data_IF_729120195945
#
_entry.id   IF_729120195945
#
_cell.length_a   1.000
_cell.length_b   1.000
_cell.length_c   1.000
_cell.angle_alpha   90.00
_cell.angle_beta   90.00
_cell.angle_gamma   90.00
#
_symmetry.space_group_name_H-M   'P 1'
#
loop_
_entity.id
_entity.type
_entity.pdbx_description
1 polymer ?
#
# COMPACT_ATOMS: atom_id res chain seq x y z
N UNK A 1 -26.28 -7.65 27.56
CA UNK A 1 -25.93 -6.40 27.03
C UNK A 1 -26.65 -6.19 25.63
N UNK A 2 -27.42 -5.66 24.78
CA UNK A 2 -27.99 -5.99 23.63
C UNK A 2 -26.88 -5.75 22.69
N UNK A 3 -26.38 -6.33 21.60
CA UNK A 3 -25.46 -6.22 20.27
C UNK A 3 -26.43 -4.75 19.57
N UNK A 4 -25.68 -3.65 19.92
CA UNK A 4 -26.72 -2.74 19.13
C UNK A 4 -25.76 -2.52 17.99
N UNK A 5 -25.63 -3.56 17.05
CA UNK A 5 -25.34 -3.12 15.55
C UNK A 5 -25.64 -2.04 15.60
N UNK A 6 -25.22 -0.69 15.76
CA UNK A 6 -25.51 0.41 14.71
C UNK A 6 -25.83 0.14 12.94
N UNK A 7 -27.26 0.40 12.73
CA UNK A 7 -27.62 -0.08 11.08
C UNK A 7 -26.48 0.84 10.70
N UNK A 8 -25.84 0.12 9.57
CA UNK A 8 -24.47 0.84 8.39
C UNK A 8 -25.84 2.28 8.33
N UNK A 9 -24.76 3.17 8.22
CA UNK A 9 -25.77 4.68 7.84
C UNK A 9 -26.75 4.13 6.82
N UNK A 10 -27.68 5.16 6.15
CA UNK A 10 -28.32 5.08 5.23
C UNK A 10 -27.55 5.26 3.92
N UNK A 11 -27.71 4.78 2.72
CA UNK A 11 -26.63 5.21 1.80
C UNK A 11 -26.96 6.69 1.64
N UNK A 12 -25.89 7.59 1.06
CA UNK A 12 -26.26 8.47 0.64
C UNK A 12 -27.09 8.95 -0.50
N UNK A 13 -27.89 9.62 -0.23
CA UNK A 13 -29.15 10.48 -1.61
C UNK A 13 -28.34 10.33 -2.84
N UNK A 14 -29.42 9.32 -3.22
CA UNK A 14 -28.24 9.52 -5.09
C UNK A 14 -27.49 8.39 -5.53
N UNK A 15 -26.78 8.01 -4.68
CA UNK A 15 -25.99 6.99 -4.89
C UNK A 15 -26.25 5.27 -5.01
N UNK A 16 -26.46 4.54 -6.15
CA UNK A 16 -27.03 3.35 -6.23
C UNK A 16 -26.06 2.05 -5.79
N UNK A 17 -26.95 1.05 -5.45
CA UNK A 17 -25.92 0.03 -4.77
C UNK A 17 -25.35 -0.76 -5.87
N UNK A 18 -25.00 -0.32 -6.94
CA UNK A 18 -24.11 -0.48 -7.92
C UNK A 18 -22.99 0.32 -7.93
N UNK A 19 -22.77 1.70 -7.75
CA UNK A 19 -22.08 2.92 -7.51
C UNK A 19 -21.31 2.52 -6.13
N UNK A 20 -21.92 2.51 -5.25
CA UNK A 20 -21.50 1.95 -3.66
C UNK A 20 -20.68 0.15 -4.01
N UNK A 21 -21.16 -0.73 -4.66
CA UNK A 21 -20.14 -2.08 -4.83
C UNK A 21 -18.95 -1.34 -5.50
N UNK A 22 -19.30 -0.73 -7.00
CA UNK A 22 -18.08 -0.18 -7.41
C UNK A 22 -16.99 0.78 -6.94
N UNK A 23 -17.40 1.44 -5.82
CA UNK A 23 -16.49 2.40 -4.40
C UNK A 23 -16.14 1.33 -3.60
N UNK A 24 -17.01 -0.01 -3.30
CA UNK A 24 -15.68 -0.74 -2.22
C UNK A 24 -14.88 -1.26 -2.96
N UNK A 25 -14.86 -1.61 -4.09
CA UNK A 25 -14.10 -2.21 -5.53
C UNK A 25 -12.70 -1.55 -5.55
N UNK A 26 -13.09 0.00 -5.74
CA UNK A 26 -11.64 0.80 -5.68
C UNK A 26 -10.71 0.96 -4.55
N UNK A 27 -11.18 0.63 -3.35
CA UNK A 27 -10.69 0.58 -1.99
C UNK A 27 -9.76 -1.63 -1.53
N UNK A 28 -10.65 -2.17 -2.01
CA UNK A 28 -10.35 -3.44 -1.48
C UNK A 28 -9.58 -4.36 -2.90
N UNK A 29 -9.51 -4.12 -4.31
CA UNK A 29 -8.57 -4.45 -5.13
C UNK A 29 -7.35 -4.66 -4.98
N UNK A 30 -6.70 -3.65 -4.59
CA UNK A 30 -5.23 -3.12 -3.84
C UNK A 30 -4.98 -4.30 -2.80
N UNK A 31 -6.19 -4.74 -2.01
CA UNK A 31 -5.97 -5.34 -0.96
C UNK A 31 -5.29 -7.07 -0.98
N UNK A 32 -6.09 -7.65 -2.49
CA UNK A 32 -6.41 -8.77 -3.12
C UNK A 32 -5.35 -8.96 -4.06
N UNK A 33 -4.60 -8.06 -4.27
CA UNK A 33 -3.03 -7.53 -5.36
C UNK A 33 -2.09 -8.60 -3.94
N UNK A 34 -2.11 -8.20 -2.20
CA UNK A 34 -1.38 -8.44 -1.76
C UNK A 34 -1.10 -10.01 -2.15
N UNK A 35 -1.83 -11.15 -1.58
CA UNK A 35 -1.69 -12.55 -1.76
C UNK A 35 -0.63 -12.93 -3.31
N UNK A 36 -1.40 -12.21 -4.41
CA UNK A 36 -1.05 -12.44 -5.51
C UNK A 36 0.24 -12.19 -5.72
N UNK A 37 0.96 -10.88 -4.84
CA UNK A 37 2.38 -10.57 -5.01
C UNK A 37 3.13 -11.75 -3.75
N UNK A 38 2.57 -12.39 -3.59
CA UNK A 38 3.08 -13.24 -2.57
C UNK A 38 3.65 -14.57 -3.79
N UNK A 39 2.49 -15.10 -4.28
CA UNK A 39 3.26 -16.01 -5.43
C UNK A 39 3.73 -15.58 -6.88
N UNK A 40 3.62 -14.34 -7.10
CA UNK A 40 4.13 -13.69 -8.27
C UNK A 40 4.61 -11.89 -7.88
N UNK A 41 6.24 -11.93 -7.65
CA UNK A 41 6.20 -10.49 -7.36
C UNK A 41 6.81 -9.72 -8.49
N UNK A 42 5.11 -8.79 -8.85
CA UNK A 42 4.73 -7.82 -9.56
C UNK A 42 4.86 -6.65 -8.55
N UNK A 43 6.28 -5.59 -9.26
CA UNK A 43 6.12 -4.15 -8.46
C UNK A 43 4.84 -3.72 -8.43
N UNK A 44 4.11 -2.64 -7.55
CA UNK A 44 2.89 -2.14 -7.99
C UNK A 44 1.78 -2.52 -7.97
N UNK A 45 1.85 -4.19 -8.47
CA UNK A 45 0.46 -4.72 -8.71
C UNK A 45 -0.66 -3.95 -8.15
N UNK A 46 -0.65 -3.54 -6.98
CA UNK A 46 -2.02 -2.85 -5.99
C UNK A 46 -2.07 -1.10 -7.28
N UNK A 47 -1.37 -0.44 -7.16
CA UNK A 47 -1.14 -0.02 -7.92
C UNK A 47 -1.99 0.28 -9.17
N UNK A 48 -1.33 -0.85 -10.31
CA UNK A 48 -2.40 -0.84 -11.54
C UNK A 48 -3.48 -1.94 -11.80
N UNK A 49 -3.99 -2.67 -10.12
CA UNK A 49 -4.90 -2.99 -10.16
C UNK A 49 -6.12 -1.59 -10.00
N UNK A 50 -5.92 -1.32 -9.12
CA UNK A 50 -6.96 -0.21 -8.97
C UNK A 50 -6.31 1.44 -9.87
N UNK A 51 -5.51 1.66 -10.77
CA UNK A 51 -6.06 2.45 -12.22
C UNK A 51 -6.55 1.51 -13.10
N UNK A 52 -6.68 0.13 -13.72
CA UNK A 52 -7.47 -0.60 -14.21
C UNK A 52 -8.39 -0.58 -13.61
N UNK A 53 -9.00 -0.31 -12.62
CA UNK A 53 -10.58 -0.38 -12.10
C UNK A 53 -11.20 0.81 -12.16
N UNK A 54 -10.33 2.00 -12.00
CA UNK A 54 -11.01 3.09 -12.13
C UNK A 54 -10.87 3.71 -13.49
N UNK A 55 -9.97 3.06 -14.26
CA UNK A 55 -10.07 4.17 -15.68
C UNK A 55 -11.46 2.84 -15.82
N UNK A 56 -11.51 1.69 -16.12
CA UNK A 56 -12.67 1.38 -16.63
C UNK A 56 -14.04 1.53 -16.05
N UNK A 57 -14.35 1.94 -14.74
CA UNK A 57 -15.55 2.15 -14.30
C UNK A 57 -15.77 3.69 -13.85
N UNK A 58 -14.63 5.00 -13.71
CA UNK A 58 -14.95 6.41 -13.55
C UNK A 58 -16.22 7.02 -14.12
N UNK A 59 -16.37 6.40 -15.40
CA UNK A 59 -17.83 6.93 -16.04
C UNK A 59 -19.19 6.88 -15.44
N UNK A 60 -19.06 5.46 -14.54
CA UNK A 60 -20.21 5.13 -13.80
C UNK A 60 -20.90 6.26 -12.65
N UNK A 61 -20.22 7.33 -12.78
CA UNK A 61 -20.91 8.08 -11.93
C UNK A 61 -19.85 9.21 -10.62
N UNK A 62 -20.14 10.33 -10.48
CA UNK A 62 -18.92 11.13 -9.64
C UNK A 62 -18.72 10.03 -8.52
N UNK A 63 -19.96 9.53 -7.79
CA UNK A 63 -19.27 8.69 -6.33
C UNK A 63 -18.12 7.74 -6.69
N UNK A 64 -18.29 6.91 -7.99
CA UNK A 64 -17.31 5.80 -8.17
C UNK A 64 -15.74 6.59 -8.93
N UNK A 65 -16.00 7.72 -9.18
CA UNK A 65 -14.86 8.23 -9.93
C UNK A 65 -14.22 9.18 -8.79
N UNK A 66 -14.62 9.98 -7.35
CA UNK A 66 -14.05 10.10 -6.18
C UNK A 66 -13.16 8.98 -5.53
N UNK A 67 -13.93 7.90 -5.24
CA UNK A 67 -13.57 6.43 -4.85
C UNK A 67 -12.21 6.36 -5.41
N UNK A 68 -12.32 5.99 -6.12
CA UNK A 68 -11.52 5.62 -7.32
C UNK A 68 -9.76 6.56 -7.41
N UNK A 69 -10.53 8.13 -7.70
CA UNK A 69 -9.03 8.65 -7.31
C UNK A 69 -8.28 8.92 -5.94
N UNK A 70 -9.19 8.72 -5.00
CA UNK A 70 -8.70 8.75 -3.41
C UNK A 70 -7.34 7.22 -3.45
N UNK A 71 -8.70 6.24 -3.97
CA UNK A 71 -7.73 5.17 -3.88
C UNK A 71 -6.28 5.26 -4.73
N UNK A 72 -6.13 5.84 -6.55
CA UNK A 72 -5.19 6.00 -7.16
C UNK A 72 -4.33 6.70 -6.38
N UNK A 73 -4.34 7.77 -5.97
CA UNK A 73 -3.68 8.51 -5.22
C UNK A 73 -3.18 8.08 -3.71
N UNK A 74 -3.73 7.02 -3.05
CA UNK A 74 -3.21 6.57 -2.04
C UNK A 74 -2.28 5.20 -2.40
N UNK A 75 -2.59 4.59 -3.67
CA UNK A 75 -1.64 3.76 -4.22
C UNK A 75 0.36 4.27 -4.63
N UNK A 76 -0.72 5.52 -5.21
CA UNK A 76 0.65 6.30 -5.54
C UNK A 76 1.50 6.67 -4.19
N UNK A 77 0.87 7.52 -3.47
CA UNK A 77 1.67 7.33 -2.43
C UNK A 77 2.28 6.28 -1.69
N UNK A 78 1.95 5.00 -1.76
CA UNK A 78 2.54 4.14 -1.38
C UNK A 78 3.61 3.36 -2.29
N UNK A 79 3.33 3.62 -3.62
CA UNK A 79 4.45 3.14 -4.81
C UNK A 79 5.65 3.82 -4.51
N UNK A 80 5.45 5.53 -4.13
CA UNK A 80 6.30 6.04 -3.93
C UNK A 80 7.41 5.95 -2.84
N UNK A 81 6.86 5.71 -1.81
CA UNK A 81 7.33 5.23 -0.84
C UNK A 81 8.32 4.05 -0.77
N UNK A 82 7.63 3.07 -1.05
CA UNK A 82 8.35 1.85 -1.67
C UNK A 82 9.30 2.38 -2.63
N UNK A 83 9.49 2.83 -3.71
CA UNK A 83 10.56 3.86 -4.30
C UNK A 83 11.37 3.87 -3.18
N UNK A 84 11.10 4.88 -2.34
CA UNK A 84 12.05 5.56 -1.66
C UNK A 84 12.87 4.01 -1.11
N UNK A 85 11.87 3.07 -0.58
CA UNK A 85 12.48 1.99 0.94
C UNK A 85 13.55 1.10 -0.71
N UNK A 86 13.06 0.98 -1.52
CA UNK A 86 14.31 0.16 -2.69
C UNK A 86 15.76 1.09 -2.54
N UNK A 87 15.39 2.01 -2.90
CA UNK A 87 17.02 3.18 -3.08
C UNK A 87 17.45 2.87 -1.78
N UNK A 88 16.97 2.89 -0.39
CA UNK A 88 17.53 2.96 1.01
C UNK A 88 17.85 1.32 1.32
N UNK A 89 17.45 0.30 0.76
CA UNK A 89 17.65 -0.65 1.09
C UNK A 89 19.09 -1.00 -0.16
N UNK A 90 18.89 -0.37 -1.37
CA UNK A 90 20.10 -0.46 -2.14
C UNK A 90 21.49 0.08 -1.25
N UNK A 91 21.51 0.92 -0.81
CA UNK A 91 22.58 1.76 -0.45
C UNK A 91 23.03 1.11 0.80
N UNK A 92 22.34 0.68 2.03
CA UNK A 92 22.66 0.34 3.22
C UNK A 92 22.83 -1.02 3.15
N UNK A 93 22.05 -1.91 2.39
CA UNK A 93 21.97 -3.74 1.81
C UNK A 93 23.25 -3.57 1.02
N UNK A 94 22.87 -2.99 -0.09
CA UNK A 94 24.67 -3.17 -1.26
C UNK A 94 25.99 -2.74 -0.29
N UNK A 95 25.96 -2.03 0.73
CA UNK A 95 26.36 -1.31 0.98
C UNK A 95 27.70 -2.30 2.25
N UNK A 96 26.41 -2.82 2.57
CA UNK A 96 26.99 -4.19 3.75
C UNK A 96 27.50 -5.30 3.06
N UNK A 97 26.90 -5.93 1.53
CA UNK A 97 27.18 -6.64 1.01
C UNK A 97 28.80 -6.51 0.64
N UNK A 98 29.08 -4.96 0.06
CA UNK A 98 30.26 -4.69 -0.39
C UNK A 98 31.10 -4.60 0.52
N UNK A 99 31.04 -4.83 1.89
CA UNK A 99 31.84 -4.42 2.75
C UNK A 99 32.08 -5.74 3.37
N UNK A 100 31.23 -6.46 3.13
CA UNK A 100 31.28 -8.06 4.05
C UNK A 100 32.25 -8.96 2.44
N UNK A 101 31.94 -8.63 1.76
CA UNK A 101 33.39 -8.93 0.38
C UNK A 101 34.42 -8.67 0.88
N UNK A 102 34.48 -7.01 0.76
CA UNK A 102 36.02 -6.90 0.80
C UNK A 102 36.51 -6.92 2.40
N UNK A 103 35.81 -6.97 2.95
CA UNK A 103 36.34 -8.03 4.33
C UNK A 103 37.21 -9.27 4.21
N UNK A 104 36.18 -9.95 3.50
CA UNK A 104 36.82 -11.43 3.12
C UNK A 104 37.68 -11.58 2.19
N UNK A 105 37.84 -10.55 1.04
CA UNK A 105 39.11 -10.77 0.15
C UNK A 105 40.18 -9.54 0.74
N UNK A 106 40.34 -8.85 1.74
CA UNK A 106 41.61 -8.62 2.57
C UNK A 106 42.03 -8.99 3.49
N UNK A 107 41.22 -9.92 4.07
CA UNK A 107 41.70 -10.63 5.35
C UNK A 107 41.50 -9.70 6.66
N UNK A 108 40.44 -8.95 6.30
CA UNK A 108 40.10 -7.80 7.34
C UNK A 108 38.75 -8.27 8.21
N UNK A 109 39.00 -8.86 9.52
CA UNK A 109 37.87 -8.77 10.40
C UNK A 109 36.65 -8.38 10.37
N UNK A 110 37.55 -7.33 10.73
CA UNK A 110 36.68 -6.25 11.12
C UNK A 110 35.60 -5.48 9.81
N UNK A 111 36.24 -5.13 8.78
CA UNK A 111 35.34 -5.00 7.99
C UNK A 111 34.33 -6.35 7.72
N UNK A 112 35.09 -7.24 7.30
CA UNK A 112 33.41 -8.69 6.72
C UNK A 112 32.48 -8.75 8.18
N UNK A 113 33.20 -8.40 9.69
CA UNK A 113 32.03 -8.08 10.92
C UNK A 113 31.33 -6.97 10.69
N UNK A 114 31.19 -5.87 9.84
CA UNK A 114 30.72 -4.83 9.80
C UNK A 114 29.73 -4.74 8.87
N UNK A 115 29.65 -5.57 7.46
CA UNK A 115 29.22 -6.02 6.82
C UNK A 115 28.27 -6.85 6.74
N UNK A 116 28.06 -8.11 7.74
CA UNK A 116 27.07 -9.02 8.57
C UNK A 116 26.70 -7.96 9.67
N UNK A 117 26.70 -7.32 10.65
CA UNK A 117 25.92 -6.51 11.39
C UNK A 117 24.95 -5.66 10.44
N UNK A 118 26.19 -5.16 9.15
CA UNK A 118 24.71 -4.09 8.47
C UNK A 118 24.33 -4.74 8.08
N UNK A 119 23.81 -6.09 7.20
CA UNK A 119 22.84 -6.82 6.87
C UNK A 119 22.02 -7.01 7.89
N UNK A 120 22.10 -8.05 8.93
CA UNK A 120 21.15 -7.58 9.90
C UNK A 120 20.48 -6.69 10.08
N UNK A 121 21.03 -5.34 10.46
CA UNK A 121 20.82 -4.21 11.19
C UNK A 121 19.66 -3.31 10.18
N UNK A 122 20.02 -3.68 8.54
CA UNK A 122 19.07 -3.31 7.64
C UNK A 122 17.92 -3.76 7.72
N UNK A 123 18.30 -5.28 7.51
CA UNK A 123 17.08 -6.26 7.26
C UNK A 123 15.68 -5.79 8.56
N UNK A 124 16.41 -6.00 9.97
CA UNK A 124 15.68 -5.51 10.89
C UNK A 124 14.70 -4.24 10.95
N UNK A 125 15.63 -3.31 9.93
CA UNK A 125 14.73 -1.78 10.45
C UNK A 125 13.73 -2.02 9.06
N UNK A 126 14.25 -2.19 7.84
CA UNK A 126 13.40 -2.19 6.39
C UNK A 126 12.39 -3.60 7.16
N UNK A 127 12.35 -4.28 8.11
CA UNK A 127 11.17 -5.35 8.11
C UNK A 127 10.06 -4.58 8.92
N UNK A 128 10.82 -3.93 9.87
CA UNK A 128 9.91 -3.60 11.05
C UNK A 128 9.09 -1.94 10.40
N UNK A 129 10.20 -1.78 9.39
CA UNK A 129 9.08 -0.42 8.65
C UNK A 129 8.24 -0.60 7.64
N UNK A 130 9.04 -1.80 6.91
CA UNK A 130 7.60 -2.10 6.01
C UNK A 130 5.82 -3.01 6.45
N UNK A 131 6.53 -3.54 7.87
CA UNK A 131 5.34 -4.06 8.75
C UNK A 131 4.12 -2.78 9.47
N UNK A 132 5.00 -1.99 9.72
CA UNK A 132 4.19 -0.87 10.13
C UNK A 132 3.41 0.18 9.11
N UNK A 133 4.15 0.10 8.19
CA UNK A 133 3.52 0.91 6.74
C UNK A 133 2.30 -0.04 6.03
N UNK A 134 2.60 -1.55 6.06
CA UNK A 134 1.45 -2.12 5.27
C UNK A 134 0.54 -2.55 5.90
N UNK A 135 0.51 -2.63 7.79
CA UNK A 135 -0.30 -2.28 8.85
C UNK A 135 -1.25 -1.76 8.45
N UNK A 136 -0.75 -0.37 8.81
CA UNK A 136 -1.69 1.25 8.06
C UNK A 136 -2.14 1.00 7.03
N UNK A 137 -1.25 0.30 6.43
CA UNK A 137 -2.02 0.61 4.83
C UNK A 137 -3.17 -0.31 4.56
N UNK A 138 -3.22 -1.30 5.14
CA UNK A 138 -4.05 -2.41 5.59
C UNK A 138 -5.49 -1.66 5.81
N UNK A 139 -5.29 -1.14 7.17
CA UNK A 139 -6.26 -0.69 7.74
C UNK A 139 -6.61 0.03 7.39
N UNK A 140 -6.24 1.26 6.52
CA UNK A 140 -6.83 2.08 5.57
C UNK A 140 -7.56 2.03 4.64
N UNK A 141 -7.28 0.61 3.71
CA UNK A 141 -7.81 0.66 2.73
C UNK A 141 -9.17 -0.12 3.52
N UNK A 142 -9.20 -0.77 4.34
CA UNK A 142 -10.42 -1.35 5.39
C UNK A 142 -11.69 -0.50 5.73
N UNK A 143 -10.80 0.65 5.72
CA UNK A 143 -11.76 1.65 6.38
C UNK A 143 -12.60 2.38 4.67
N UNK A 144 -11.85 2.63 3.65
CA UNK A 144 -12.22 3.15 2.59
C UNK A 144 -13.41 1.97 1.89
N UNK A 145 -12.97 0.32 1.66
CA UNK A 145 -13.83 -0.65 1.72
C UNK A 145 -15.08 0.04 2.27
N UNK A 146 -15.07 -0.21 4.06
CA UNK A 146 -16.45 0.19 4.55
C UNK A 146 -17.04 1.55 4.52
N UNK A 147 -16.63 2.60 4.13
CA UNK A 147 -17.30 3.50 3.48
C UNK A 147 -18.06 3.66 2.55
N UNK A 148 -16.84 3.18 1.83
CA UNK A 148 -17.38 3.39 0.36
C UNK A 148 -18.55 2.50 0.01
N UNK A 149 -19.36 1.23 1.16
CA UNK A 149 -20.27 0.26 0.79
C UNK A 149 -21.15 1.04 1.61
N UNK A 150 -21.06 1.80 2.42
CA UNK A 150 -22.08 2.74 3.30
C UNK A 150 -22.53 4.05 2.41
N UNK A 151 -21.52 4.22 1.03
CA UNK A 151 -21.69 5.04 0.13
C UNK A 151 -21.35 6.54 0.71
N UNK A 152 -20.52 6.62 1.39
CA UNK A 152 -19.67 7.61 1.62
C UNK A 152 -18.30 7.63 0.89
N UNK A 153 -17.47 8.74 0.36
CA UNK A 153 -15.86 9.08 -0.25
C UNK A 153 -15.38 8.94 0.78
N UNK A 154 -14.36 7.91 1.02
CA UNK A 154 -13.15 8.17 1.91
C UNK A 154 -11.98 8.71 1.73
N UNK A 155 -11.65 9.65 2.05
CA UNK A 155 -10.19 10.56 2.22
C UNK A 155 -9.00 9.52 2.91
N UNK A 156 -8.27 9.06 2.48
CA UNK A 156 -6.70 8.66 3.17
C UNK A 156 -6.11 9.79 3.75
N UNK A 157 -5.72 10.01 4.73
CA UNK A 157 -5.01 10.71 5.73
C UNK A 157 -3.77 11.00 5.28
N UNK A 158 -2.93 9.93 4.27
CA UNK A 158 -1.66 10.28 4.73
C UNK A 158 -1.60 10.00 2.52
N UNK A 159 -2.35 10.95 1.63
CA UNK A 159 -2.19 10.45 0.41
C UNK A 159 -1.89 11.52 -0.33
N UNK A 160 -0.99 11.42 -1.20
CA UNK A 160 -0.67 12.84 -2.09
C UNK A 160 -1.78 12.80 -3.13
N UNK A 161 -2.68 13.80 -3.06
CA UNK A 161 -3.49 14.35 -4.41
C UNK A 161 -2.86 14.37 -5.60
N UNK A 162 -2.51 13.85 -6.44
CA UNK A 162 -2.06 14.17 -8.21
C UNK A 162 -3.26 13.91 -8.56
N UNK A 163 -4.19 12.84 -8.47
CA UNK A 163 -5.25 12.99 -9.60
C UNK A 163 -6.26 14.02 -9.24
N UNK A 164 -6.74 14.83 -9.87
CA UNK A 164 -7.92 15.71 -9.11
C UNK A 164 -9.33 15.25 -9.94
#
# INVERSE_FOLDING_TARGET
MENQSFPPPPPAPGVTAEQRSLGMWMHLAPLLAIPVNMFIPIPFLGLIATLVLYYSQREKGAFVSSNGKESVNFQITLALLGVLMVILVMIFFGGSILSMFMGGASGSEAAAGAGVMGLIGTSLIVGLVAMVVGITAVVLMIIGTIRANGGQVYRYPISIRLVK
#
